data_IF_036122693662
#
_entry.id   IF_036122693662
#
_cell.length_a   1.000
_cell.length_b   1.000
_cell.length_c   1.000
_cell.angle_alpha   90.00
_cell.angle_beta   90.00
_cell.angle_gamma   90.00
#
_symmetry.space_group_name_H-M   'P 1'
#
loop_
_entity.id
_entity.type
_entity.pdbx_description
1 polymer ?
#
# COMPACT_ATOMS: atom_id res chain seq x y z
N UNK A 1 16.38 -13.78 14.32
CA UNK A 1 16.13 -12.85 13.53
C UNK A 1 14.50 -13.06 13.03
N UNK A 2 14.16 -11.84 12.71
CA UNK A 2 12.92 -11.82 12.56
C UNK A 2 12.52 -12.29 11.12
N UNK A 3 11.90 -13.16 10.88
CA UNK A 3 11.63 -14.07 9.55
C UNK A 3 10.35 -13.30 9.15
N UNK A 4 10.53 -11.93 8.35
CA UNK A 4 9.06 -11.71 7.25
C UNK A 4 8.94 -12.67 6.05
N UNK A 5 7.80 -13.06 6.00
CA UNK A 5 7.21 -13.39 5.02
C UNK A 5 7.86 -12.66 3.71
N UNK A 6 8.49 -13.38 2.72
CA UNK A 6 9.29 -12.76 0.95
C UNK A 6 8.44 -11.55 0.86
N UNK A 7 7.05 -11.93 0.44
CA UNK A 7 6.16 -10.75 0.50
C UNK A 7 6.04 -9.82 0.96
N UNK A 8 6.18 -9.67 2.40
CA UNK A 8 7.08 -8.46 3.37
C UNK A 8 7.68 -7.75 3.06
N UNK A 9 8.66 -7.92 2.60
CA UNK A 9 10.08 -7.75 2.41
C UNK A 9 10.02 -6.57 0.98
N UNK A 10 9.34 -7.59 -0.33
CA UNK A 10 9.19 -6.96 -1.54
C UNK A 10 7.74 -5.58 -1.19
N UNK A 11 6.79 -5.96 -0.33
CA UNK A 11 6.08 -4.96 -0.04
C UNK A 11 6.96 -3.56 0.58
N UNK A 12 7.72 -3.59 1.35
CA UNK A 12 8.64 -2.74 1.73
C UNK A 12 9.54 -1.66 1.35
N UNK A 13 9.97 -2.96 0.07
CA UNK A 13 11.27 -2.39 -0.86
C UNK A 13 10.37 -1.46 -1.96
N UNK A 14 9.31 -1.45 -2.46
CA UNK A 14 8.75 -0.90 -2.86
C UNK A 14 7.98 0.53 -2.61
N UNK A 15 7.74 0.65 -1.47
CA UNK A 15 7.40 1.32 -0.65
C UNK A 15 8.44 2.36 -0.82
N UNK A 16 9.45 1.95 -0.30
CA UNK A 16 10.84 2.68 0.12
C UNK A 16 11.12 3.36 -1.25
N UNK A 17 11.06 2.66 -2.68
CA UNK A 17 11.56 3.07 -3.48
C UNK A 17 10.00 4.35 -4.19
N UNK A 18 8.97 4.09 -3.67
CA UNK A 18 7.62 5.12 -3.85
C UNK A 18 8.18 6.47 -2.95
N UNK A 19 8.84 6.00 -1.93
CA UNK A 19 9.25 7.15 -1.01
C UNK A 19 9.86 7.80 -1.27
N UNK A 20 11.20 7.74 -2.02
CA UNK A 20 11.88 8.13 -2.51
C UNK A 20 11.34 9.04 -3.54
N UNK A 21 10.86 8.50 -4.14
CA UNK A 21 10.16 9.56 -5.79
C UNK A 21 8.84 10.07 -4.98
N UNK A 22 8.37 10.54 -4.31
CA UNK A 22 7.05 11.53 -3.90
C UNK A 22 6.19 12.01 -4.64
N UNK A 23 6.50 12.31 -6.00
CA UNK A 23 5.82 13.51 -6.94
C UNK A 23 5.71 12.49 -8.47
N UNK A 24 6.41 11.44 -8.34
CA UNK A 24 6.16 10.75 -9.68
C UNK A 24 5.65 9.27 -9.64
N UNK A 25 4.63 8.38 -10.62
CA UNK A 25 4.17 7.84 -10.29
C UNK A 25 5.04 6.57 -10.85
N UNK A 26 5.72 5.55 -10.51
CA UNK A 26 6.81 4.07 -11.08
C UNK A 26 5.79 3.21 -11.16
N UNK A 27 6.14 2.93 -12.17
CA UNK A 27 5.75 1.42 -12.64
C UNK A 27 6.03 0.35 -12.14
N UNK A 28 5.04 -0.70 -12.06
CA UNK A 28 5.56 -2.08 -11.20
C UNK A 28 7.16 -2.55 -12.24
N UNK A 29 7.05 -2.27 -13.23
CA UNK A 29 8.25 -2.86 -14.17
C UNK A 29 9.37 -2.10 -13.56
N UNK A 30 9.47 -0.83 -13.49
CA UNK A 30 10.68 -0.40 -13.04
C UNK A 30 10.93 -0.57 -11.60
N UNK A 31 9.98 -0.51 -10.97
CA UNK A 31 10.69 -1.23 -9.37
C UNK A 31 11.05 -2.61 -9.35
N UNK A 32 10.85 -3.21 -9.82
CA UNK A 32 10.58 -5.08 -10.53
C UNK A 32 11.89 -5.16 -10.74
N UNK A 33 12.46 -4.38 -11.98
CA UNK A 33 13.63 -4.25 -12.46
C UNK A 33 14.31 -3.96 -11.33
N UNK A 34 14.34 -2.94 -10.78
CA UNK A 34 15.48 -2.20 -9.87
C UNK A 34 16.10 -2.90 -8.66
N UNK A 35 14.69 -3.55 -7.99
CA UNK A 35 15.16 -4.86 -7.28
C UNK A 35 15.61 -6.21 -7.80
N UNK A 36 15.00 -6.31 -8.66
CA UNK A 36 15.37 -8.03 -9.53
C UNK A 36 14.25 -8.74 -8.91
N UNK A 37 12.94 -8.05 -8.77
CA UNK A 37 11.87 -8.76 -7.70
C UNK A 37 10.58 -9.47 -9.19
N UNK A 38 10.15 -10.61 -9.17
CA UNK A 38 9.27 -10.98 -9.78
C UNK A 38 8.22 -9.97 -9.84
N UNK A 39 8.26 -9.60 -10.89
CA UNK A 39 7.11 -8.73 -11.81
C UNK A 39 5.24 -9.05 -11.46
N UNK A 40 5.09 -10.19 -11.38
CA UNK A 40 3.50 -10.71 -11.32
C UNK A 40 3.36 -10.68 -9.53
N UNK A 41 4.62 -11.28 -8.45
CA UNK A 41 4.35 -11.15 -7.34
C UNK A 41 3.85 -9.72 -6.84
N UNK A 42 4.97 -8.89 -7.52
CA UNK A 42 5.19 -7.66 -7.23
C UNK A 42 3.56 -6.89 -7.86
N UNK A 43 3.44 -6.89 -8.81
CA UNK A 43 1.98 -6.18 -9.04
C UNK A 43 0.40 -6.86 -7.85
N UNK A 44 0.39 -7.90 -7.66
CA UNK A 44 -0.03 -8.61 -6.73
C UNK A 44 0.12 -7.72 -5.23
N UNK A 45 1.48 -7.47 -4.94
CA UNK A 45 1.62 -6.80 -3.56
C UNK A 45 0.99 -5.20 -3.95
N UNK A 46 1.12 -4.59 -5.25
CA UNK A 46 0.93 -3.09 -5.65
C UNK A 46 -0.50 -3.23 -5.05
N UNK A 47 -0.87 -3.96 -6.07
CA UNK A 47 -2.36 -3.86 -5.99
C UNK A 47 -3.45 -4.22 -4.37
N UNK A 48 -2.87 -5.05 -3.73
CA UNK A 48 -3.01 -5.26 -2.52
C UNK A 48 -2.98 -3.83 -1.47
N UNK A 49 -2.03 -3.24 -1.68
CA UNK A 49 -1.61 -1.70 -0.92
C UNK A 49 -2.44 -0.48 -1.73
N UNK A 50 -2.30 -0.45 -2.57
CA UNK A 50 -3.55 0.28 -3.29
C UNK A 50 -5.14 -0.10 -3.21
N UNK A 51 -5.75 -1.67 -2.98
CA UNK A 51 -7.26 -1.64 -1.75
C UNK A 51 -7.03 -1.08 -0.55
N UNK A 52 -5.92 -1.30 -0.08
CA UNK A 52 -5.61 -0.99 1.82
C UNK A 52 -5.42 1.16 1.36
N UNK A 53 -5.68 1.77 0.44
CA UNK A 53 -5.86 3.24 0.33
C UNK A 53 -3.81 3.58 0.79
N UNK A 54 -3.12 2.96 0.68
CA UNK A 54 -1.67 3.69 0.76
C UNK A 54 -0.89 3.66 -0.30
N UNK A 55 -1.81 2.89 -1.64
CA UNK A 55 -0.99 3.65 -2.82
C UNK A 55 -2.25 3.84 -3.74
N UNK A 56 -1.96 5.37 -4.74
CA UNK A 56 -2.53 5.20 -5.37
C UNK A 56 -2.98 5.05 -7.01
N UNK A 57 -2.96 4.22 -7.65
CA UNK A 57 -2.86 4.05 -9.11
C UNK A 57 -3.49 4.77 -9.99
N UNK A 58 -2.47 5.47 -10.52
CA UNK A 58 -2.78 6.64 -11.58
C UNK A 58 -2.71 5.76 -12.88
N UNK A 59 -3.93 5.45 -14.02
CA UNK A 59 -4.02 5.25 -15.19
C UNK A 59 -3.49 6.12 -16.20
N UNK A 60 -2.48 5.95 -17.21
CA UNK A 60 -1.99 6.87 -18.08
C UNK A 60 -0.57 6.44 -19.10
N UNK A 61 -0.26 7.30 -19.81
CA UNK A 61 1.19 6.48 -20.51
C UNK A 61 2.52 7.13 -19.49
N UNK A 62 1.85 7.72 -18.08
CA UNK A 62 3.03 8.42 -17.13
C UNK A 62 2.13 7.31 -16.10
N UNK A 63 1.47 6.75 -16.42
CA UNK A 63 0.91 6.13 -14.93
C UNK A 63 1.86 5.03 -14.02
N UNK A 64 1.39 4.49 -13.18
CA UNK A 64 2.06 3.92 -11.77
C UNK A 64 1.33 3.80 -11.08
N UNK A 65 2.49 3.53 -9.62
CA UNK A 65 1.71 3.66 -7.80
C UNK A 65 2.59 4.68 -7.16
N UNK A 66 1.88 5.20 -6.34
CA UNK A 66 2.18 6.36 -5.90
C UNK A 66 1.68 6.40 -4.62
N UNK A 67 2.71 6.81 -3.41
CA UNK A 67 1.88 6.89 -1.97
C UNK A 67 0.83 7.84 -1.74
N UNK A 68 -0.20 7.35 -1.12
CA UNK A 68 -0.82 8.37 -0.89
C UNK A 68 -0.95 8.70 0.22
N UNK A 69 0.09 8.73 1.03
CA UNK A 69 0.29 9.10 2.37
C UNK A 69 2.01 9.25 2.11
N UNK A 70 2.26 10.54 3.34
CA UNK A 70 4.15 10.57 3.74
C UNK A 70 3.96 8.95 3.98
N UNK A 71 5.60 8.49 3.93
CA UNK A 71 6.15 7.84 4.66
C UNK A 71 6.45 7.27 6.14
N UNK A 72 6.71 8.34 6.60
CA UNK A 72 6.47 8.61 7.77
C UNK A 72 5.09 8.29 8.53
N UNK A 73 3.68 8.28 8.34
CA UNK A 73 2.52 7.64 8.50
C UNK A 73 2.03 6.32 8.02
N UNK A 74 3.14 5.96 7.42
CA UNK A 74 2.28 4.31 7.38
C UNK A 74 3.40 3.63 8.52
N UNK A 75 2.92 2.70 8.96
CA UNK A 75 3.24 1.89 9.69
C UNK A 75 3.37 0.35 9.44
N UNK A 76 4.69 -0.38 9.58
CA UNK A 76 5.29 -1.37 8.84
C UNK A 76 4.03 -2.70 9.55
N UNK A 77 3.62 -2.30 11.03
CA UNK A 77 2.93 -3.31 11.33
C UNK A 77 1.60 -3.36 10.48
N UNK A 78 0.82 -2.44 9.57
CA UNK A 78 -0.26 -2.13 8.49
C UNK A 78 0.28 -2.97 7.73
N UNK A 79 1.29 -2.93 6.97
CA UNK A 79 1.60 -3.08 5.70
C UNK A 79 1.71 -5.01 6.12
N UNK A 80 2.25 -5.59 6.91
CA UNK A 80 2.32 -6.90 7.50
C UNK A 80 0.99 -7.54 7.36
N UNK A 81 -0.27 -6.45 7.93
CA UNK A 81 -1.30 -7.18 8.72
C UNK A 81 -2.58 -7.48 6.84
N UNK A 82 -1.74 -6.05 6.16
CA UNK A 82 -2.41 -6.11 4.84
C UNK A 82 -1.97 -7.13 3.75
N UNK A 83 -0.86 -7.69 3.66
CA UNK A 83 -0.07 -8.66 2.70
C UNK A 83 -0.36 -10.54 3.37
N UNK A 84 -0.04 -10.13 4.80
CA UNK A 84 -0.78 -11.47 5.60
C UNK A 84 -1.96 -11.91 4.85
N UNK A 85 -2.64 -10.51 5.62
CA UNK A 85 -4.64 -11.01 4.74
C UNK A 85 -4.68 -11.85 6.31
N UNK A 86 -5.02 -10.72 6.72
CA UNK A 86 -6.43 -10.62 7.84
C UNK A 86 -7.41 -9.99 6.64
N UNK A 87 -8.70 -11.18 6.33
CA UNK A 87 -9.25 -10.65 5.43
C UNK A 87 -10.48 -9.97 6.07
N UNK A 88 -10.38 -8.57 6.47
CA UNK A 88 -11.41 -7.48 6.52
C UNK A 88 -12.66 -8.23 5.83
N UNK A 89 -12.93 -9.47 5.98
CA UNK A 89 -14.74 -9.50 5.33
C UNK A 89 -15.27 -8.60 5.76
N UNK A 90 -15.55 -7.68 4.65
CA UNK A 90 -16.91 -7.17 3.88
C UNK A 90 -17.77 -6.75 5.64
N UNK A 91 -17.38 -4.76 5.08
CA UNK A 91 -18.18 -3.99 5.77
C UNK A 91 -19.46 -4.26 5.54
N UNK A 92 -20.88 -4.43 6.65
CA UNK A 92 -22.37 -5.30 5.90
C UNK A 92 -22.17 -6.40 6.18
N UNK A 93 -22.67 -6.97 7.70
CA UNK A 93 -23.62 -7.53 8.53
C UNK A 93 -23.47 -7.48 10.01
N UNK A 94 -24.68 -7.10 10.77
CA UNK A 94 -24.84 -6.77 11.72
C UNK A 94 -24.24 -7.70 12.85
N UNK A 95 -23.91 -7.14 14.19
CA UNK A 95 -23.91 -8.22 15.36
C UNK A 95 -22.90 -9.70 15.43
N UNK A 96 -21.90 -9.41 16.68
CA UNK A 96 -20.89 -9.66 17.07
C UNK A 96 -19.48 -9.81 17.52
N UNK A 97 -19.43 -9.32 18.71
CA UNK A 97 -18.34 -9.64 19.56
C UNK A 97 -16.66 -10.24 19.50
N UNK A 98 -15.81 -9.06 19.60
CA UNK A 98 -14.33 -9.21 20.35
C UNK A 98 -13.38 -9.13 19.16
N UNK A 99 -12.95 -8.59 18.69
CA UNK A 99 -11.08 -8.11 18.28
C UNK A 99 -11.21 -7.11 17.40
N UNK A 100 -11.71 -5.60 17.40
CA UNK A 100 -12.31 -4.47 16.71
C UNK A 100 -11.72 -3.43 17.55
N UNK A 101 -10.71 -3.57 18.43
CA UNK A 101 -10.06 -2.59 19.36
C UNK A 101 -8.88 -2.01 18.48
N UNK A 102 -8.02 -2.31 17.48
CA UNK A 102 -7.00 -1.71 16.95
C UNK A 102 -7.02 -1.29 15.76
N UNK A 103 -8.34 -1.05 15.50
CA UNK A 103 -8.62 0.09 14.18
C UNK A 103 -9.35 1.02 14.31
N UNK A 104 -9.76 1.67 15.38
CA UNK A 104 -10.80 2.73 15.84
C UNK A 104 -9.62 4.36 15.51
N UNK A 105 -8.36 4.10 15.90
CA UNK A 105 -7.50 5.45 15.98
C UNK A 105 -6.61 5.40 14.35
N UNK A 106 -6.61 4.69 13.62
CA UNK A 106 -6.05 5.22 12.30
C UNK A 106 -6.25 6.00 11.32
N UNK A 107 -5.44 7.34 11.36
CA UNK A 107 -6.04 8.59 11.16
C UNK A 107 -6.53 8.39 9.30
N UNK A 108 -6.68 7.71 8.94
CA UNK A 108 -6.02 7.17 7.43
C UNK A 108 -7.83 7.51 6.72
N UNK A 109 -8.80 7.79 7.85
CA UNK A 109 -10.31 7.85 6.69
C UNK A 109 -10.89 9.10 6.00
N UNK A 110 -10.02 10.31 6.39
CA UNK A 110 -10.16 11.53 6.66
C UNK A 110 -10.24 12.82 5.64
N UNK A 111 -9.21 12.23 4.54
CA UNK A 111 -8.81 13.58 3.57
C UNK A 111 -8.20 13.42 2.20
N UNK A 112 -9.48 13.41 1.52
CA UNK A 112 -8.62 13.87 0.17
C UNK A 112 -9.80 14.07 -0.76
N UNK A 113 -10.06 15.87 -0.38
CA UNK A 113 -10.60 16.39 -1.83
C UNK A 113 -9.17 17.73 -1.75
N UNK A 114 -9.15 18.29 -3.07
CA UNK A 114 -8.01 19.40 -2.82
C UNK A 114 -6.34 18.98 -3.74
N UNK A 115 -6.01 18.18 -4.47
CA UNK A 115 -5.51 19.72 -5.56
C UNK A 115 -5.12 18.89 -7.14
N UNK A 116 -5.68 18.66 -7.49
CA UNK A 116 -5.54 18.60 -9.40
C UNK A 116 -5.37 19.99 -9.99
N UNK A 117 -3.78 19.78 -10.00
CA UNK A 117 -3.38 21.16 -10.67
C UNK A 117 -1.79 20.94 -10.12
N UNK A 118 -0.86 20.19 -10.96
CA UNK A 118 -0.43 20.49 -12.57
C UNK A 118 0.26 18.66 -12.41
N UNK A 119 -0.02 18.49 -13.17
CA UNK A 119 0.95 17.23 -14.54
C UNK A 119 0.78 17.62 -15.80
#
# INVERSE_FOLDING_TARGET
MLSLSKKIDYALLALSYLAHKPYCAANTKEIAEEYALPVELLAKILQKLAKAEILVSTSGPTGGYRLLLAPEKISVGAIVDIIEGRPALVQCMRSDSHSADRYRNAPFARRLCGSMREC
#
